data_IF_985664361150
#
_entry.id   IF_985664361150
#
_cell.length_a   1.000
_cell.length_b   1.000
_cell.length_c   1.000
_cell.angle_alpha   90.00
_cell.angle_beta   90.00
_cell.angle_gamma   90.00
#
_symmetry.space_group_name_H-M   'P 1'
#
loop_
_entity.id
_entity.type
_entity.pdbx_description
1 polymer ?
#
# COMPACT_ATOMS: atom_id res chain seq x y z
N UNK A 1 0.86 3.84 48.42
CA UNK A 1 0.78 5.18 47.66
C UNK A 1 -1.17 5.72 48.27
N UNK A 2 -1.15 6.86 48.99
CA UNK A 2 -2.52 7.49 49.10
C UNK A 2 -2.35 8.72 48.11
N UNK A 3 -3.71 8.70 47.36
CA UNK A 3 -4.40 9.31 46.61
C UNK A 3 -5.88 9.66 46.92
N UNK A 4 -5.35 11.20 46.81
CA UNK A 4 -6.63 11.82 46.85
C UNK A 4 -7.53 12.34 46.03
N UNK A 5 -9.12 11.87 46.14
CA UNK A 5 -9.69 12.62 45.22
C UNK A 5 -10.59 13.56 45.64
N UNK A 6 -10.89 14.60 44.81
CA UNK A 6 -11.29 15.52 44.95
C UNK A 6 -12.82 15.74 44.73
N UNK A 7 -13.83 15.85 45.38
CA UNK A 7 -15.02 16.27 45.12
C UNK A 7 -16.23 17.53 45.38
N UNK A 8 -16.77 17.45 44.73
CA UNK A 8 -17.77 18.55 44.21
C UNK A 8 -18.65 18.78 45.21
N UNK A 9 -18.50 19.44 46.16
CA UNK A 9 -19.66 19.84 47.47
C UNK A 9 -21.12 19.84 47.36
N UNK A 10 -21.29 20.47 45.85
CA UNK A 10 -22.41 20.49 45.11
C UNK A 10 -22.98 19.33 45.38
N UNK A 11 -22.34 18.35 45.35
CA UNK A 11 -23.00 16.77 44.89
C UNK A 11 -23.16 15.96 46.04
N UNK A 12 -23.85 15.04 46.46
CA UNK A 12 -23.10 14.15 47.28
C UNK A 12 -22.76 13.00 46.83
N UNK A 13 -22.31 11.80 47.64
CA UNK A 13 -21.02 10.89 47.21
C UNK A 13 -21.25 10.38 46.28
N UNK A 14 -22.50 9.14 46.15
CA UNK A 14 -22.65 8.66 45.44
C UNK A 14 -22.82 9.54 43.84
N UNK A 15 -23.15 10.77 43.91
CA UNK A 15 -23.19 11.49 42.71
C UNK A 15 -21.86 11.75 42.02
N UNK A 16 -21.07 12.26 43.02
CA UNK A 16 -19.29 12.30 42.77
C UNK A 16 -18.77 11.16 42.48
N UNK A 17 -19.20 10.17 43.03
CA UNK A 17 -18.94 8.66 42.32
C UNK A 17 -19.12 8.23 40.86
N UNK A 18 -20.65 8.61 41.04
CA UNK A 18 -20.88 8.14 39.28
C UNK A 18 -20.22 8.94 38.12
N UNK A 19 -20.36 10.32 38.55
CA UNK A 19 -19.53 11.32 37.77
C UNK A 19 -17.71 10.99 37.73
N UNK A 20 -17.12 10.30 38.34
CA UNK A 20 -15.68 9.67 38.21
C UNK A 20 -15.79 8.20 37.56
N UNK A 21 -16.85 7.61 37.40
CA UNK A 21 -16.99 6.34 36.90
C UNK A 21 -17.37 6.67 35.45
N UNK A 22 -18.11 7.23 35.30
CA UNK A 22 -18.34 8.09 33.91
C UNK A 22 -17.40 8.73 33.08
N UNK A 23 -16.18 9.26 33.74
CA UNK A 23 -15.05 9.87 33.02
C UNK A 23 -13.96 8.71 32.83
N UNK A 24 -14.32 7.58 33.45
CA UNK A 24 -13.16 6.75 33.68
C UNK A 24 -14.03 5.70 32.48
N UNK A 25 -15.46 5.67 32.41
CA UNK A 25 -15.85 4.49 31.19
C UNK A 25 -15.53 5.43 29.60
N UNK A 26 -15.89 7.03 29.78
CA UNK A 26 -15.57 7.99 28.29
C UNK A 26 -14.12 7.60 28.54
N UNK A 27 -13.42 7.73 28.96
CA UNK A 27 -11.84 7.81 28.95
C UNK A 27 -11.52 6.59 28.15
N UNK A 28 -11.95 5.25 28.42
CA UNK A 28 -11.65 3.89 28.38
C UNK A 28 -12.19 3.30 26.82
N UNK A 29 -13.24 4.20 26.90
CA UNK A 29 -13.95 3.64 25.31
C UNK A 29 -12.96 4.79 24.50
N UNK A 30 -12.64 6.17 24.84
CA UNK A 30 -12.01 7.06 24.03
C UNK A 30 -10.44 6.56 23.77
N UNK A 31 -10.11 6.03 24.26
CA UNK A 31 -8.95 5.27 24.12
C UNK A 31 -8.80 3.85 22.83
N UNK A 32 -10.00 3.15 23.14
CA UNK A 32 -10.41 2.24 22.03
C UNK A 32 -10.58 2.80 20.57
N UNK A 33 -10.89 3.96 20.33
CA UNK A 33 -11.55 4.78 19.03
C UNK A 33 -10.01 5.39 18.77
N UNK A 34 -9.55 5.90 19.54
CA UNK A 34 -8.33 7.08 19.16
C UNK A 34 -7.24 5.32 18.90
N UNK A 35 -6.96 4.62 19.70
CA UNK A 35 -6.10 3.36 18.80
C UNK A 35 -6.43 2.64 17.40
N UNK A 36 -8.06 2.65 17.19
CA UNK A 36 -8.50 2.24 15.69
C UNK A 36 -7.93 3.05 14.77
N UNK A 37 -8.45 4.65 15.36
CA UNK A 37 -7.98 5.45 14.08
C UNK A 37 -6.78 5.63 14.16
N UNK A 38 -5.48 5.32 15.07
CA UNK A 38 -3.84 5.54 14.63
C UNK A 38 -3.50 4.45 14.18
N UNK A 39 -4.29 3.36 13.97
CA UNK A 39 -3.73 2.26 13.09
C UNK A 39 -4.39 2.41 11.33
N UNK A 40 -5.29 2.91 11.52
CA UNK A 40 -6.36 3.34 10.17
C UNK A 40 -5.31 4.37 9.75
N UNK A 41 -4.93 5.37 10.05
CA UNK A 41 -4.48 6.64 9.91
C UNK A 41 -2.67 6.43 9.34
N UNK A 42 -1.79 5.04 10.24
CA UNK A 42 -0.76 4.34 9.51
C UNK A 42 -0.93 3.98 8.50
N UNK A 43 -2.01 3.13 8.20
CA UNK A 43 -2.30 2.39 7.10
C UNK A 43 -2.18 3.75 5.95
N UNK A 44 -3.07 4.67 5.99
CA UNK A 44 -3.19 5.54 4.61
C UNK A 44 -1.69 6.47 4.54
N UNK A 45 -0.94 6.32 5.60
CA UNK A 45 0.47 7.07 5.41
C UNK A 45 1.13 6.18 4.80
N UNK A 46 1.13 5.16 5.34
CA UNK A 46 1.64 3.31 4.17
C UNK A 46 1.17 3.50 2.90
N UNK A 47 0.13 3.94 2.30
CA UNK A 47 -0.63 4.46 1.35
C UNK A 47 0.22 5.20 0.56
N UNK A 48 0.40 6.34 0.94
CA UNK A 48 1.08 7.56 0.15
C UNK A 48 1.91 7.62 0.17
N UNK A 49 3.18 6.62 0.86
CA UNK A 49 4.56 6.46 0.94
C UNK A 49 4.59 5.71 -0.35
N UNK A 50 3.81 4.36 -0.81
CA UNK A 50 3.87 3.85 -2.12
C UNK A 50 3.73 4.60 -2.91
N UNK A 51 2.08 5.08 -3.44
CA UNK A 51 2.24 6.07 -4.05
C UNK A 51 3.22 7.38 -4.52
N UNK A 52 4.04 8.25 -3.55
CA UNK A 52 5.11 8.73 -3.90
C UNK A 52 6.31 8.20 -4.26
N UNK A 53 6.42 6.95 -4.09
CA UNK A 53 7.34 5.87 -4.34
C UNK A 53 7.19 5.81 -6.16
N UNK A 54 6.21 5.42 -5.94
CA UNK A 54 5.47 4.74 -7.48
C UNK A 54 5.49 5.73 -8.90
N UNK A 55 5.11 7.29 -8.20
CA UNK A 55 5.17 8.24 -9.20
C UNK A 55 6.38 9.11 -9.66
N UNK A 56 7.40 8.52 -8.95
CA UNK A 56 8.93 8.87 -9.09
C UNK A 56 9.25 8.68 -10.33
N UNK A 57 9.01 7.02 -10.58
CA UNK A 57 8.80 6.30 -11.75
C UNK A 57 7.46 6.17 -12.92
N UNK A 58 7.07 6.86 -12.56
CA UNK A 58 5.68 6.98 -13.55
C UNK A 58 5.75 7.72 -14.80
N UNK A 59 5.21 6.98 -15.58
CA UNK A 59 4.72 7.64 -17.03
C UNK A 59 3.84 8.88 -16.98
N UNK A 60 2.84 9.17 -18.39
CA UNK A 60 1.93 9.93 -18.40
C UNK A 60 0.80 9.04 -17.56
N UNK A 61 0.53 7.54 -18.74
CA UNK A 61 -0.16 6.43 -18.48
C UNK A 61 -0.34 6.66 -16.93
N UNK A 62 0.39 6.12 -16.52
CA UNK A 62 0.71 5.44 -14.80
C UNK A 62 -0.16 6.56 -13.99
N UNK A 63 0.64 8.00 -13.91
CA UNK A 63 -0.03 9.00 -13.60
C UNK A 63 -1.56 9.31 -13.33
N UNK A 64 -1.80 9.50 -14.88
CA UNK A 64 -3.22 9.12 -15.12
C UNK A 64 -4.43 8.07 -14.43
N UNK A 65 -3.58 6.75 -14.13
CA UNK A 65 -4.58 5.84 -13.49
C UNK A 65 -4.10 6.03 -11.68
N UNK A 66 -3.15 6.71 -11.48
CA UNK A 66 -3.03 6.65 -10.45
C UNK A 66 -4.43 7.96 -9.68
N UNK A 67 -4.10 9.14 -10.37
CA UNK A 67 -5.36 9.79 -10.42
C UNK A 67 -6.39 9.16 -10.48
N UNK A 68 -7.17 8.55 -11.31
CA UNK A 68 -7.91 7.85 -11.76
C UNK A 68 -8.40 7.26 -9.83
N UNK A 69 -7.32 6.38 -9.45
CA UNK A 69 -7.51 5.73 -8.26
C UNK A 69 -7.65 7.42 -7.28
N UNK A 70 -7.10 8.04 -6.97
CA UNK A 70 -7.29 9.19 -5.77
C UNK A 70 -8.52 9.80 -6.09
N UNK A 71 -9.34 10.12 -7.15
CA UNK A 71 -10.61 10.33 -7.29
C UNK A 71 -11.47 9.07 -7.07
N UNK A 72 -11.11 7.76 -7.02
CA UNK A 72 -11.95 7.26 -6.55
C UNK A 72 -12.20 6.86 -5.13
N UNK A 73 -11.29 6.96 -4.91
CA UNK A 73 -10.74 7.16 -2.82
C UNK A 73 -11.37 8.49 -2.71
N UNK A 74 -12.01 9.37 -3.17
CA UNK A 74 -12.02 10.79 -2.68
C UNK A 74 -11.12 11.63 -2.11
N UNK A 75 -9.99 11.55 -2.65
CA UNK A 75 -8.86 12.02 -2.40
C UNK A 75 -8.85 13.55 -3.56
N UNK A 76 -9.17 13.06 -4.50
CA UNK A 76 -9.33 13.95 -5.54
C UNK A 76 -10.84 14.66 -5.70
N UNK A 77 -10.99 15.48 -6.16
CA UNK A 77 -12.27 15.83 -7.03
C UNK A 77 -12.18 15.07 -8.23
N UNK A 78 -13.57 15.02 -8.82
CA UNK A 78 -13.57 14.38 -9.64
C UNK A 78 -14.06 15.24 -11.06
N UNK A 79 -13.38 15.61 -12.01
CA UNK A 79 -14.01 16.59 -12.81
C UNK A 79 -15.03 16.01 -13.31
N UNK A 80 -16.37 16.60 -13.39
CA UNK A 80 -17.26 16.17 -14.06
C UNK A 80 -17.28 16.20 -15.76
N UNK A 81 -16.66 15.07 -16.13
CA UNK A 81 -16.75 15.43 -17.81
C UNK A 81 -17.88 14.20 -17.71
N UNK A 82 -18.61 14.90 -18.92
CA UNK A 82 -19.22 13.79 -19.96
C UNK A 82 -18.79 12.86 -20.48
N UNK A 83 -18.39 11.26 -19.39
CA UNK A 83 -18.00 10.66 -19.45
C UNK A 83 -18.67 9.67 -20.87
N UNK A 84 -18.16 9.62 -22.35
CA UNK A 84 -18.42 8.49 -23.02
C UNK A 84 -18.22 7.37 -21.92
N UNK A 85 -18.58 6.38 -21.63
CA UNK A 85 -18.47 5.36 -21.19
C UNK A 85 -17.12 4.54 -21.99
N UNK A 86 -15.82 4.70 -21.19
CA UNK A 86 -14.81 4.20 -21.74
C UNK A 86 -14.81 2.52 -21.63
N UNK A 87 -14.97 1.69 -22.16
CA UNK A 87 -14.33 0.43 -22.04
C UNK A 87 -13.07 0.12 -21.40
N UNK A 88 -13.52 -0.20 -19.86
CA UNK A 88 -12.31 -0.71 -19.01
C UNK A 88 -11.07 -1.14 -20.02
N UNK A 89 -10.04 -0.41 -20.48
CA UNK A 89 -8.86 -1.08 -20.25
C UNK A 89 -8.17 -1.61 -19.60
N UNK A 90 -7.35 -2.52 -20.10
CA UNK A 90 -6.40 -3.15 -19.08
C UNK A 90 -5.60 -2.08 -18.63
N UNK A 91 -4.98 -2.22 -17.56
CA UNK A 91 -4.13 -1.20 -16.99
C UNK A 91 -2.49 -1.31 -17.57
N UNK A 92 -2.39 -0.34 -17.77
CA UNK A 92 -1.33 -0.30 -18.74
C UNK A 92 0.62 -0.73 -17.85
N UNK A 93 0.68 -1.66 -17.79
CA UNK A 93 1.88 -2.11 -17.18
C UNK A 93 3.18 -2.31 -18.26
N UNK A 94 3.87 -2.28 -17.16
CA UNK A 94 5.29 -2.14 -18.45
C UNK A 94 5.92 -4.03 -18.89
N UNK A 95 6.24 -4.63 -19.81
CA UNK A 95 7.02 -5.71 -20.26
C UNK A 95 8.05 -5.22 -20.67
N UNK A 96 8.83 -5.59 -20.07
CA UNK A 96 10.22 -5.78 -20.19
C UNK A 96 10.70 -7.91 -20.98
N UNK A 97 12.03 -8.01 -21.80
CA UNK A 97 11.88 -9.46 -22.61
C UNK A 97 13.74 -9.24 -22.23
N UNK A 98 13.86 -10.58 -21.61
CA UNK A 98 15.57 -10.66 -21.65
C UNK A 98 15.82 -11.62 -22.91
N UNK A 99 17.27 -11.51 -22.81
CA UNK A 99 17.94 -12.14 -24.24
C UNK A 99 17.83 -13.29 -24.60
N UNK A 100 16.97 -13.85 -23.23
CA UNK A 100 16.63 -15.61 -23.83
C UNK A 100 15.03 -15.56 -23.41
N UNK A 101 14.03 -14.24 -24.05
CA UNK A 101 12.99 -14.35 -24.47
C UNK A 101 12.39 -14.67 -23.17
N UNK A 102 12.54 -14.55 -21.80
CA UNK A 102 12.07 -14.10 -20.90
C UNK A 102 11.15 -13.13 -20.37
N UNK A 103 9.72 -13.16 -20.51
CA UNK A 103 8.81 -11.66 -19.98
C UNK A 103 8.84 -11.47 -18.78
N UNK A 104 9.13 -10.62 -18.07
CA UNK A 104 8.75 -9.46 -17.29
C UNK A 104 7.68 -8.70 -17.03
N UNK A 105 6.65 -8.79 -16.26
CA UNK A 105 5.75 -7.90 -16.33
C UNK A 105 5.90 -6.88 -15.11
N UNK A 106 5.58 -5.54 -14.72
CA UNK A 106 6.22 -5.07 -14.12
C UNK A 106 5.02 -4.06 -13.55
N UNK A 107 4.75 -3.64 -12.63
CA UNK A 107 3.40 -2.63 -12.18
C UNK A 107 4.25 -1.86 -11.40
N UNK A 108 3.76 -0.42 -11.99
CA UNK A 108 4.09 1.07 -11.73
C UNK A 108 3.38 2.01 -10.57
N UNK A 109 2.52 1.53 -10.44
CA UNK A 109 1.22 1.57 -9.51
C UNK A 109 0.00 0.43 -8.88
N UNK A 110 0.01 0.66 -8.09
CA UNK A 110 -1.35 -0.02 -7.11
C UNK A 110 -2.25 -0.86 -7.68
N UNK A 111 -2.80 -0.14 -8.82
CA UNK A 111 -3.79 -1.00 -9.80
C UNK A 111 -2.91 -1.96 -10.77
N UNK A 112 -1.65 -1.41 -11.58
CA UNK A 112 -1.00 -2.44 -12.36
C UNK A 112 -0.33 -4.13 -11.34
N UNK A 113 0.36 -3.24 -10.40
CA UNK A 113 0.70 -3.98 -9.57
C UNK A 113 -0.38 -4.97 -8.70
N UNK A 114 -1.53 -4.88 -8.76
CA UNK A 114 -2.57 -5.82 -8.35
C UNK A 114 -3.05 -6.60 -9.68
N UNK A 115 -2.96 -6.14 -10.78
CA UNK A 115 -3.36 -6.82 -12.36
C UNK A 115 -1.80 -7.95 -12.53
N UNK A 116 -0.73 -7.02 -13.08
CA UNK A 116 -0.04 -8.29 -12.85
C UNK A 116 0.23 -9.38 -12.21
N UNK A 117 -0.20 -8.96 -11.29
CA UNK A 117 -0.17 -10.35 -9.82
C UNK A 117 -1.22 -11.00 -9.83
N UNK A 118 -2.52 -10.75 -9.57
CA UNK A 118 -3.72 -11.61 -9.55
C UNK A 118 -4.23 -11.59 -10.94
N UNK A 119 -4.32 -10.80 -12.15
CA UNK A 119 -4.66 -11.23 -12.94
C UNK A 119 -4.01 -11.73 -14.82
N UNK A 120 -2.65 -11.21 -14.13
CA UNK A 120 -1.84 -11.85 -15.63
C UNK A 120 -0.56 -12.87 -15.15
N UNK A 121 -0.29 -12.58 -13.95
CA UNK A 121 0.69 -14.05 -13.24
C UNK A 121 -0.13 -15.61 -13.99
N UNK A 122 0.51 -16.00 -14.03
CA UNK A 122 0.17 -17.75 -13.88
C UNK A 122 1.11 -18.32 -12.95
N UNK A 123 0.32 -19.49 -12.59
CA UNK A 123 0.64 -20.47 -11.46
C UNK A 123 2.27 -20.62 -11.23
N UNK A 124 2.66 -20.67 -12.54
CA UNK A 124 4.14 -21.37 -13.08
C UNK A 124 5.03 -19.75 -12.87
N UNK A 125 4.72 -18.71 -13.47
CA UNK A 125 5.20 -17.72 -12.80
C UNK A 125 5.53 -17.31 -11.35
N UNK A 126 6.64 -16.12 -11.70
CA UNK A 126 7.12 -16.38 -9.83
C UNK A 126 6.99 -14.41 -9.74
N UNK A 127 6.85 -14.34 -8.46
CA UNK A 127 6.62 -12.43 -8.14
C UNK A 127 8.12 -12.36 -7.45
N UNK A 128 8.22 -10.88 -7.70
CA UNK A 128 9.35 -10.36 -6.96
C UNK A 128 8.82 -8.74 -6.32
N UNK A 129 9.30 -8.80 -5.15
CA UNK A 129 8.99 -7.19 -4.39
C UNK A 129 10.16 -7.18 -3.56
N UNK A 130 10.82 -5.93 -3.46
CA UNK A 130 11.50 -5.60 -2.12
C UNK A 130 11.07 -5.59 -1.27
N UNK A 131 11.88 -5.98 0.36
CA UNK A 131 11.56 -6.03 1.29
C UNK A 131 10.86 -5.17 2.05
N UNK A 132 9.77 -5.00 2.82
CA UNK A 132 10.02 -4.18 3.99
C UNK A 132 9.80 -2.55 3.30
N UNK A 133 9.30 -2.46 2.43
CA UNK A 133 9.66 -1.08 1.70
C UNK A 133 8.66 -0.96 0.31
N UNK A 134 8.37 0.10 -0.05
CA UNK A 134 7.37 0.64 -1.21
C UNK A 134 7.97 0.27 -2.52
N UNK A 135 7.26 -0.26 -3.21
CA UNK A 135 7.99 -0.61 -4.79
C UNK A 135 7.11 -1.72 -5.89
N UNK A 136 7.17 -1.90 -6.96
CA UNK A 136 7.25 -2.29 -8.16
C UNK A 136 6.82 -3.94 -7.69
N UNK A 137 6.22 -4.78 -8.40
CA UNK A 137 5.46 -5.81 -8.31
C UNK A 137 5.97 -5.93 -9.56
N UNK A 138 7.16 -7.06 -9.92
CA UNK A 138 7.85 -7.85 -11.19
C UNK A 138 7.30 -9.77 -10.36
N UNK A 139 6.96 -9.73 -12.21
CA UNK A 139 6.58 -11.30 -11.76
C UNK A 139 7.05 -11.75 -13.57
N UNK A 140 8.02 -12.55 -13.13
CA UNK A 140 8.41 -13.07 -14.11
C UNK A 140 8.12 -14.55 -14.79
N UNK A 141 7.40 -14.29 -15.94
CA UNK A 141 6.92 -15.53 -16.64
C UNK A 141 7.87 -16.85 -16.99
N UNK A 142 7.79 -17.21 -16.22
CA UNK A 142 9.18 -18.68 -16.52
C UNK A 142 9.09 -19.67 -15.50
N UNK A 143 8.58 -20.72 -15.87
CA UNK A 143 8.21 -22.29 -14.72
C UNK A 143 9.82 -22.50 -14.29
N UNK A 144 10.68 -22.07 -14.35
CA UNK A 144 12.14 -22.45 -13.90
C UNK A 144 13.06 -20.96 -13.90
N UNK A 145 13.76 -21.14 -12.55
CA UNK A 145 14.34 -20.13 -12.69
C UNK A 145 16.00 -20.24 -12.50
N UNK A 146 16.93 -19.85 -13.38
CA UNK A 146 18.57 -19.31 -13.33
C UNK A 146 18.77 -18.10 -12.53
N UNK A 147 19.92 -18.06 -11.49
CA UNK A 147 20.42 -17.16 -10.45
C UNK A 147 20.64 -15.91 -11.39
N UNK A 148 21.04 -15.41 -12.55
CA UNK A 148 21.29 -14.85 -13.81
C UNK A 148 19.71 -13.84 -13.76
N UNK A 149 18.51 -14.82 -14.24
CA UNK A 149 16.91 -14.21 -13.79
C UNK A 149 16.71 -13.61 -12.71
N UNK A 150 17.10 -14.88 -11.55
CA UNK A 150 16.48 -13.71 -10.22
C UNK A 150 17.06 -12.72 -10.05
N UNK A 151 18.88 -12.68 -9.83
CA UNK A 151 19.13 -11.48 -9.89
C UNK A 151 18.99 -10.10 -10.92
N UNK A 152 18.68 -10.66 -12.15
CA UNK A 152 17.98 -9.74 -12.93
C UNK A 152 16.65 -8.97 -12.39
N UNK A 153 16.01 -9.78 -11.79
CA UNK A 153 14.14 -9.49 -11.48
C UNK A 153 14.31 -8.77 -10.30
N UNK A 154 15.47 -9.38 -9.19
CA UNK A 154 15.51 -8.70 -8.33
C UNK A 154 16.35 -6.95 -8.64
N UNK A 155 16.98 -6.67 -9.62
CA UNK A 155 17.41 -5.02 -10.10
C UNK A 155 16.41 -4.79 -10.40
N UNK A 156 15.21 -5.76 -11.03
CA UNK A 156 14.21 -4.66 -11.56
C UNK A 156 13.46 -3.77 -10.15
N UNK A 157 12.72 -5.45 -9.54
CA UNK A 157 12.25 -4.67 -8.54
C UNK A 157 12.68 -3.63 -7.59
N UNK A 158 13.95 -3.69 -7.02
CA UNK A 158 14.96 -2.55 -6.37
C UNK A 158 14.84 -1.43 -7.61
N UNK A 159 15.88 -1.34 -8.36
CA UNK A 159 15.12 -0.05 -9.56
C UNK A 159 14.02 0.83 -9.55
N UNK A 160 12.57 0.18 -9.32
CA UNK A 160 11.21 0.76 -9.22
C UNK A 160 10.68 0.10 -7.72
N UNK A 161 12.24 0.95 -6.40
CA UNK A 161 11.45 0.83 -5.15
C UNK A 161 11.79 2.28 -4.86
N UNK A 162 11.28 2.77 -3.06
CA UNK A 162 12.16 3.93 -2.47
C UNK A 162 13.63 3.39 -2.35
N UNK A 163 14.15 2.08 -2.51
CA UNK A 163 15.44 1.60 -2.11
C UNK A 163 16.32 1.71 -3.25
N UNK A 164 16.09 2.41 -4.64
CA UNK A 164 16.50 2.45 -5.81
C UNK A 164 18.49 2.77 -5.69
N UNK A 165 18.22 3.60 -4.47
CA UNK A 165 19.42 4.56 -4.46
C UNK A 165 20.64 3.56 -3.48
N UNK A 166 19.95 2.90 -2.57
CA UNK A 166 21.04 2.31 -1.69
C UNK A 166 22.11 1.08 -2.36
N UNK A 167 22.87 0.41 -1.72
CA UNK A 167 23.49 -0.39 -2.01
C UNK A 167 23.33 -1.61 -1.72
N UNK A 168 22.22 -1.72 -1.16
CA UNK A 168 21.83 -3.48 -1.00
C UNK A 168 20.96 -3.22 -0.83
N UNK A 169 19.54 -3.92 -1.53
CA UNK A 169 18.36 -3.76 -1.06
C UNK A 169 17.89 -5.29 -1.39
N UNK A 170 17.00 -5.82 0.01
CA UNK A 170 16.75 -7.11 0.11
C UNK A 170 15.35 -7.33 -0.58
N UNK A 171 15.31 -7.97 -1.22
CA UNK A 171 14.05 -8.69 -2.44
C UNK A 171 13.57 -10.12 -1.92
N UNK A 172 12.55 -10.25 -1.93
CA UNK A 172 11.52 -10.98 -1.50
C UNK A 172 11.13 -11.76 -2.83
N UNK A 173 11.68 -12.81 -3.12
CA UNK A 173 10.22 -13.75 -4.24
C UNK A 173 10.01 -14.84 -3.75
N UNK A 174 9.02 -15.20 -4.80
CA UNK A 174 8.38 -16.98 -4.67
C UNK A 174 7.32 -17.16 -5.84
N UNK A 175 6.75 -18.31 -5.81
CA UNK A 175 6.21 -18.43 -7.19
C UNK A 175 4.93 -18.60 -6.82
N UNK A 176 3.71 -18.29 -7.82
CA UNK A 176 2.67 -17.51 -7.53
C UNK A 176 1.76 -18.92 -7.42
N UNK A 177 1.10 -18.47 -6.54
CA UNK A 177 -0.07 -19.82 -5.93
C UNK A 177 -1.41 -19.61 -6.90
#
# INVERSE_FOLDING_TARGET
TKMTIPLDERYDGKTNANRYYNKYQKAKNSLKVLQEQIDLTKEEINYFDRMMTLIENADYYDAMEMKEELENLGYLKKKMSKSIRKKKKHPHYQTLKTKDDILFYVGKNNIQNDYVTFKKAKKTDYWFHVKDMPGSHVIVHSDNLDEYTIRLAAGVAAYYSKGKDSSSVPVNYTQVK
#
